data_IF_103568339706
#
_entry.id   IF_103568339706
#
_cell.length_a   1.000
_cell.length_b   1.000
_cell.length_c   1.000
_cell.angle_alpha   90.00
_cell.angle_beta   90.00
_cell.angle_gamma   90.00
#
_symmetry.space_group_name_H-M   'P 1'
#
loop_
_entity.id
_entity.type
_entity.pdbx_description
1 polymer ?
#
# COMPACT_ATOMS: atom_id res chain seq x y z
N UNK A 1 -12.40 13.39 2.44
CA UNK A 1 -10.53 12.81 2.85
C UNK A 1 -10.51 11.83 2.04
N UNK A 2 -9.16 11.43 1.34
CA UNK A 2 -9.58 10.44 0.27
C UNK A 2 -9.16 8.66 1.30
N UNK A 3 -10.08 7.87 0.66
CA UNK A 3 -9.66 6.44 1.09
C UNK A 3 -8.36 5.98 -0.04
N UNK A 4 -7.91 4.72 1.06
CA UNK A 4 -6.83 4.26 0.59
C UNK A 4 -7.07 3.02 0.85
N UNK A 5 -7.14 1.70 -0.51
CA UNK A 5 -7.15 0.08 -0.16
C UNK A 5 -5.85 -0.24 -0.33
N UNK A 6 -5.48 -0.42 0.95
CA UNK A 6 -4.16 -1.33 1.39
C UNK A 6 -4.11 -2.85 1.32
N UNK A 7 -3.42 -3.16 0.52
CA UNK A 7 -3.06 -4.87 0.12
C UNK A 7 -1.30 -5.42 0.88
N UNK A 8 -1.74 -6.29 1.46
CA UNK A 8 -0.31 -7.21 2.07
C UNK A 8 0.16 -8.38 1.34
N UNK A 9 1.15 -8.23 0.89
CA UNK A 9 1.91 -9.54 -0.13
C UNK A 9 2.58 -10.57 0.63
N UNK A 10 2.63 -11.61 0.48
CA UNK A 10 3.74 -12.56 1.05
C UNK A 10 4.58 -12.97 -0.19
N UNK A 11 5.97 -13.70 0.11
CA UNK A 11 7.10 -13.93 -0.36
C UNK A 11 6.16 -14.83 -2.51
N UNK A 12 5.61 -15.44 -1.62
CA UNK A 12 4.45 -16.08 -2.71
C UNK A 12 3.51 -15.16 -3.45
N UNK A 13 3.75 -13.85 -3.50
CA UNK A 13 2.50 -12.78 -4.48
C UNK A 13 1.49 -13.39 -3.98
N UNK A 14 1.20 -13.95 -2.80
CA UNK A 14 -0.50 -14.37 -2.32
C UNK A 14 -0.97 -13.23 -0.83
N UNK A 15 -2.28 -12.85 -1.35
CA UNK A 15 -2.68 -11.47 -0.44
C UNK A 15 -3.03 -12.33 1.11
N UNK A 16 -2.30 -11.86 1.85
CA UNK A 16 -2.24 -12.38 3.56
C UNK A 16 -3.39 -11.39 3.99
N UNK A 17 -3.75 -9.87 3.82
CA UNK A 17 -4.55 -9.25 4.29
C UNK A 17 -4.88 -8.10 3.96
N UNK A 18 -5.83 -7.31 4.11
CA UNK A 18 -6.37 -5.96 3.33
C UNK A 18 -6.87 -4.98 4.25
N UNK A 19 -6.84 -3.70 4.26
CA UNK A 19 -7.50 -2.72 5.22
C UNK A 19 -8.05 -2.00 4.19
N UNK A 20 -9.27 -0.86 4.13
CA UNK A 20 -9.10 0.19 3.97
C UNK A 20 -9.18 1.52 4.69
N UNK A 21 -8.51 2.18 4.89
CA UNK A 21 -7.75 3.41 5.52
C UNK A 21 -8.44 5.54 4.90
N UNK A 22 -8.87 5.69 5.48
CA UNK A 22 -9.11 7.42 5.51
C UNK A 22 -7.99 8.05 6.03
N UNK A 23 -7.40 8.71 5.33
CA UNK A 23 -6.05 9.28 5.74
C UNK A 23 -5.98 10.94 4.82
N UNK A 24 -5.44 11.80 5.52
CA UNK A 24 -5.29 13.47 4.63
C UNK A 24 -4.73 13.08 3.70
N UNK A 25 -3.44 11.69 3.31
CA UNK A 25 -2.52 12.30 2.21
C UNK A 25 -1.80 10.36 1.93
N UNK A 26 -1.19 10.39 1.31
CA UNK A 26 -0.72 9.17 0.60
C UNK A 26 0.32 8.79 1.40
N UNK A 27 0.94 9.88 2.43
CA UNK A 27 2.44 9.62 2.63
C UNK A 27 1.91 8.86 4.32
N UNK A 28 0.90 9.68 4.37
CA UNK A 28 0.05 9.12 5.32
C UNK A 28 -0.74 7.97 5.83
N UNK A 29 -1.15 7.46 4.56
CA UNK A 29 -1.39 6.23 4.06
C UNK A 29 -0.26 5.50 4.54
N UNK A 30 0.98 5.53 3.35
CA UNK A 30 2.22 4.66 3.86
C UNK A 30 2.77 4.23 5.05
N UNK A 31 2.78 5.14 5.81
CA UNK A 31 3.36 5.08 6.89
C UNK A 31 2.27 4.07 7.97
N UNK A 32 1.23 4.60 7.62
CA UNK A 32 0.06 3.30 8.20
C UNK A 32 0.23 1.71 8.12
N UNK A 33 0.60 1.70 6.88
CA UNK A 33 0.95 0.35 6.00
C UNK A 33 1.88 -0.19 6.68
N UNK A 34 2.86 0.64 6.77
CA UNK A 34 4.14 -0.37 7.30
C UNK A 34 3.76 -0.14 8.95
N UNK A 35 3.09 0.73 9.56
CA UNK A 35 2.86 0.22 11.09
C UNK A 35 1.97 -0.90 11.49
N UNK A 36 1.30 -1.15 10.43
CA UNK A 36 0.30 -2.17 10.44
C UNK A 36 0.56 -3.67 9.61
N UNK A 37 1.33 -3.62 9.11
CA UNK A 37 1.77 -4.62 8.03
C UNK A 37 2.24 -6.10 9.07
N UNK A 38 1.72 -7.18 8.69
CA UNK A 38 2.21 -8.68 8.87
C UNK A 38 3.17 -8.81 9.32
N UNK A 39 3.91 -9.36 10.13
CA UNK A 39 5.26 -9.81 10.10
C UNK A 39 6.14 -10.68 8.80
N UNK A 40 4.86 -11.05 7.70
CA UNK A 40 5.28 -11.95 6.72
C UNK A 40 4.87 -10.85 5.55
N UNK A 41 5.17 -9.96 5.55
CA UNK A 41 4.33 -8.58 4.41
C UNK A 41 6.10 -8.73 3.92
N UNK A 42 5.80 -9.11 2.31
CA UNK A 42 7.12 -8.92 1.52
C UNK A 42 6.66 -7.71 0.66
N UNK A 43 5.60 -7.62 0.14
CA UNK A 43 5.23 -6.36 -0.04
C UNK A 43 4.38 -6.08 -0.05
N UNK A 44 3.83 -4.51 0.39
CA UNK A 44 2.59 -3.24 0.35
C UNK A 44 1.82 -2.65 -1.03
N UNK A 45 0.75 -2.99 -1.52
CA UNK A 45 0.14 -2.42 -2.50
C UNK A 45 -0.79 -1.18 -1.95
N UNK A 46 -0.41 -0.08 -2.28
CA UNK A 46 -1.96 1.28 -1.94
C UNK A 46 -2.45 1.23 -2.92
N UNK A 47 -3.88 1.39 -2.98
CA UNK A 47 -4.63 1.61 -4.26
C UNK A 47 -5.82 3.05 -4.04
N UNK A 48 -6.59 3.16 -4.31
CA UNK A 48 -7.59 4.31 -4.60
C UNK A 48 -8.41 3.32 -4.94
N UNK A 49 -9.76 3.89 -4.32
CA UNK A 49 -11.08 3.34 -4.91
C UNK A 49 -11.45 2.78 -6.22
N UNK A 50 -10.43 3.38 -7.33
CA UNK A 50 -11.43 3.09 -9.03
C UNK A 50 -9.66 1.61 -9.11
N UNK A 51 -9.12 1.10 -7.64
CA UNK A 51 -8.49 0.32 -8.23
C UNK A 51 -7.19 0.07 -8.87
N UNK A 52 -7.19 1.87 -8.80
CA UNK A 52 -5.43 2.04 -9.16
C UNK A 52 -4.43 2.64 -8.21
N UNK A 53 -3.14 1.59 -8.58
CA UNK A 53 -2.02 1.63 -7.82
C UNK A 53 -1.62 3.14 -7.83
N UNK A 54 -1.46 3.81 -6.47
CA UNK A 54 -1.13 4.79 -6.12
C UNK A 54 0.76 4.53 -5.96
N UNK A 55 0.74 3.83 -4.91
CA UNK A 55 2.35 3.15 -4.62
C UNK A 55 2.23 1.76 -4.21
N UNK A 56 3.66 0.94 -4.25
CA UNK A 56 3.93 0.28 -3.48
C UNK A 56 5.33 -0.03 -3.26
N UNK A 57 5.05 -0.72 -2.02
CA UNK A 57 6.53 -1.12 -1.03
C UNK A 57 7.11 -2.11 -1.23
N UNK A 58 8.20 -2.49 -1.82
CA UNK A 58 8.95 -3.31 -1.56
C UNK A 58 10.11 -3.70 -0.49
N UNK A 59 10.51 -4.67 0.13
CA UNK A 59 11.57 -4.75 1.31
C UNK A 59 12.97 -3.92 0.59
N UNK A 60 13.08 -4.64 -0.56
CA UNK A 60 13.96 -4.27 -1.41
C UNK A 60 14.20 -3.02 -1.83
N UNK A 61 13.34 -2.35 -2.26
CA UNK A 61 13.46 -0.69 -2.93
C UNK A 61 12.91 0.00 -2.06
N UNK A 62 11.92 0.04 -0.97
CA UNK A 62 11.17 1.02 -0.30
C UNK A 62 9.61 0.99 -1.38
N UNK A 63 9.52 2.16 -0.90
CA UNK A 63 8.20 3.07 -1.89
C UNK A 63 8.51 3.61 -2.98
N UNK A 64 7.60 2.85 -3.90
CA UNK A 64 7.65 3.06 -5.75
C UNK A 64 6.26 3.67 -6.09
N UNK A 65 6.17 5.37 -5.98
CA UNK A 65 5.14 5.81 -6.37
C UNK A 65 4.70 5.47 -7.76
N UNK A 66 3.46 5.53 -8.04
CA UNK A 66 3.04 5.14 -9.49
C UNK A 66 2.85 6.58 -9.63
N UNK A 67 3.85 7.49 -9.75
CA UNK A 67 3.38 8.84 -10.30
C UNK A 67 2.11 8.98 -11.38
N UNK A 68 1.25 9.52 -11.30
CA UNK A 68 0.37 9.91 -12.33
C UNK A 68 1.17 11.20 -12.78
N UNK A 69 1.54 11.06 -14.07
CA UNK A 69 1.92 11.96 -14.48
C UNK A 69 0.65 11.75 -15.70
N UNK A 70 -0.04 12.64 -15.10
CA UNK A 70 -1.17 13.99 -16.16
C UNK A 70 -0.59 14.11 -17.13
#
# INVERSE_FOLDING_TARGET
>A
MPSYHITYFNVKERKIDEENIFMKTLGGAKRSALHHSPDNTHHIEIKDLMEKTLARYNESDGWNDTSSEE
#
